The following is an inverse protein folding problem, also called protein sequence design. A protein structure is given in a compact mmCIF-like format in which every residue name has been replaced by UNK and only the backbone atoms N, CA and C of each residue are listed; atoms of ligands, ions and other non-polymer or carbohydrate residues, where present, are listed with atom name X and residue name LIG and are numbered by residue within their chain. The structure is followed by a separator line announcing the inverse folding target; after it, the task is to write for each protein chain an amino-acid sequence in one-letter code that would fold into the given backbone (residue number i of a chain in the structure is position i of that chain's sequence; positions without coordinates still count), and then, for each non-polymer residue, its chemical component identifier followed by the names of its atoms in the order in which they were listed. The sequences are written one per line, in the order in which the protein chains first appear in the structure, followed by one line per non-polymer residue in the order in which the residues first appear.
data_IF_323971477877
#
_entry.id   IF_323971477877
#
_cell.length_a   1.000
_cell.length_b   1.000
_cell.length_c   1.000
_cell.angle_alpha   90.00
_cell.angle_beta   90.00
_cell.angle_gamma   90.00
#
_symmetry.space_group_name_H-M   'P 1'
#
loop_
_entity.id
_entity.type
_entity.pdbx_description
1 polymer ?
#
# COMPACT_ATOMS: atom_id res chain seq x y z
N UNK A 1 23.39 -51.34 30.23
CA UNK A 1 23.87 -50.02 28.98
C UNK A 1 22.31 -49.89 29.45
N UNK A 2 22.63 -48.37 29.23
CA UNK A 2 21.42 -47.50 29.98
C UNK A 2 19.93 -47.64 28.93
N UNK A 3 18.69 -47.58 29.48
CA UNK A 3 17.42 -47.54 29.14
C UNK A 3 17.15 -46.14 28.33
N UNK A 4 18.09 -44.70 29.01
CA UNK A 4 18.12 -43.33 28.59
C UNK A 4 18.62 -42.99 27.66
N UNK A 5 19.45 -43.94 27.31
CA UNK A 5 20.25 -43.98 25.40
C UNK A 5 18.87 -44.42 24.45
N UNK A 6 17.62 -45.09 24.77
CA UNK A 6 17.18 -45.58 24.27
C UNK A 6 15.80 -44.74 23.97
N UNK A 7 15.40 -43.86 25.08
CA UNK A 7 14.64 -42.93 24.95
C UNK A 7 14.90 -41.51 24.65
N UNK A 8 16.45 -41.22 24.27
CA UNK A 8 17.26 -40.08 23.21
C UNK A 8 16.86 -40.63 22.08
N UNK A 9 17.00 -41.55 21.55
CA UNK A 9 17.14 -41.87 19.93
C UNK A 9 15.48 -41.83 19.24
N UNK A 10 14.57 -42.21 20.13
CA UNK A 10 13.40 -42.28 20.12
C UNK A 10 12.90 -40.61 20.48
N UNK A 11 13.41 -39.54 20.86
CA UNK A 11 12.77 -38.27 21.25
C UNK A 11 13.35 -37.96 19.90
N UNK A 12 14.70 -38.33 19.26
CA UNK A 12 15.29 -37.46 18.17
C UNK A 12 14.57 -37.81 16.77
N UNK A 13 14.19 -39.25 17.11
CA UNK A 13 13.28 -39.91 15.66
C UNK A 13 11.73 -38.92 15.42
N UNK A 14 11.16 -38.95 16.63
CA UNK A 14 10.16 -38.27 17.01
C UNK A 14 9.90 -36.94 16.75
N UNK A 15 11.12 -36.19 16.99
CA UNK A 15 11.35 -34.89 16.71
C UNK A 15 11.78 -34.42 14.92
N UNK A 16 12.08 -35.52 14.21
CA UNK A 16 12.65 -35.41 12.69
C UNK A 16 10.79 -35.27 11.81
N UNK A 17 9.67 -35.55 12.81
CA UNK A 17 8.44 -36.24 12.01
C UNK A 17 8.08 -34.67 11.88
N UNK A 18 8.31 -33.96 12.79
CA UNK A 18 7.43 -32.32 13.08
C UNK A 18 7.79 -30.91 11.75
N UNK A 19 8.68 -31.63 10.90
CA UNK A 19 8.62 -31.07 9.28
C UNK A 19 7.84 -31.91 8.52
N UNK A 20 6.64 -32.08 9.27
CA UNK A 20 5.16 -31.93 8.30
C UNK A 20 5.39 -31.08 7.12
N UNK A 21 5.91 -31.23 5.76
CA UNK A 21 6.33 -30.27 5.05
C UNK A 21 5.12 -30.56 4.87
N UNK A 22 3.95 -29.28 4.52
CA UNK A 22 2.59 -29.50 4.31
C UNK A 22 2.80 -29.89 2.99
N UNK A 23 2.94 -30.76 1.98
CA UNK A 23 2.85 -31.23 0.38
C UNK A 23 1.14 -30.98 0.12
N UNK A 24 1.15 -29.66 0.09
CA UNK A 24 0.07 -28.94 -0.47
C UNK A 24 -0.05 -29.91 -2.04
N UNK A 25 -1.00 -30.42 -2.61
CA UNK A 25 -0.66 -31.32 -3.42
C UNK A 25 -0.90 -30.53 -5.04
N UNK A 26 0.35 -31.22 -5.20
CA UNK A 26 1.19 -30.52 -6.46
C UNK A 26 0.05 -29.64 -7.30
N UNK A 27 -0.57 -28.97 -7.79
CA UNK A 27 -1.35 -28.46 -8.35
C UNK A 27 -1.27 -28.34 -9.73
N UNK A 28 0.08 -28.79 -10.43
CA UNK A 28 0.29 -28.90 -11.68
C UNK A 28 -0.27 -30.48 -12.40
N UNK A 29 -0.39 -30.90 -11.88
CA UNK A 29 -1.02 -32.62 -11.76
C UNK A 29 -2.28 -33.16 -12.10
N UNK A 30 -3.61 -31.60 -11.66
CA UNK A 30 -4.78 -31.92 -11.64
C UNK A 30 -5.06 -30.83 -13.15
N UNK A 31 -4.38 -30.12 -13.87
CA UNK A 31 -5.09 -29.61 -15.00
C UNK A 31 -3.74 -29.61 -15.94
N UNK A 32 -4.21 -30.19 -17.08
CA UNK A 32 -3.17 -30.15 -18.25
C UNK A 32 -3.05 -28.75 -18.65
N UNK A 33 -1.96 -28.14 -19.08
CA UNK A 33 -1.54 -26.77 -19.77
C UNK A 33 -2.49 -27.06 -21.25
N UNK A 34 -3.05 -25.54 -21.89
CA UNK A 34 -3.90 -25.41 -22.65
C UNK A 34 -3.46 -25.83 -23.90
N UNK A 35 -3.44 -26.21 -25.18
CA UNK A 35 -2.72 -26.97 -26.16
C UNK A 35 -2.54 -25.45 -26.95
N UNK A 36 -2.88 -24.71 -26.80
CA UNK A 36 -2.61 -23.15 -26.85
C UNK A 36 -2.75 -21.79 -25.80
N UNK A 37 -1.61 -21.17 -26.07
CA UNK A 37 -1.67 -20.33 -25.07
C UNK A 37 -2.63 -19.21 -25.07
N UNK A 38 -3.13 -19.21 -23.96
CA UNK A 38 -4.51 -18.62 -24.13
C UNK A 38 -4.57 -17.65 -22.82
N UNK A 39 -5.07 -16.30 -22.60
CA UNK A 39 -5.01 -15.22 -21.76
C UNK A 39 -6.17 -15.09 -20.88
N UNK A 40 -5.36 -15.63 -19.52
CA UNK A 40 -6.73 -15.39 -18.68
C UNK A 40 -7.30 -13.78 -18.36
N UNK A 41 -8.50 -13.54 -18.30
CA UNK A 41 -8.27 -11.51 -18.01
C UNK A 41 -8.39 -12.00 -16.41
N UNK A 42 -7.72 -10.53 -16.20
CA UNK A 42 -7.65 -10.83 -15.10
C UNK A 42 -7.97 -8.98 -14.65
N UNK A 43 -8.49 -8.73 -13.03
CA UNK A 43 -8.51 -7.40 -13.01
C UNK A 43 -8.45 -6.60 -11.80
N UNK A 44 -7.66 -5.64 -11.54
CA UNK A 44 -7.25 -5.21 -10.22
C UNK A 44 -7.65 -3.52 -10.06
N UNK A 45 -7.79 -3.28 -8.61
CA UNK A 45 -7.62 -1.77 -8.83
C UNK A 45 -6.16 -1.16 -8.27
N UNK A 46 -5.72 -0.40 -8.88
CA UNK A 46 -4.65 0.55 -8.90
C UNK A 46 -4.38 0.60 -7.01
N UNK A 47 -3.11 0.84 -6.75
CA UNK A 47 -2.85 1.10 -5.46
C UNK A 47 -3.25 -0.61 -4.61
N UNK A 48 -3.74 -1.81 -5.18
CA UNK A 48 -3.59 -2.87 -4.54
C UNK A 48 -2.32 -3.88 -5.10
N UNK A 49 -2.53 -4.68 -4.18
CA UNK A 49 -1.16 -6.00 -4.64
C UNK A 49 -2.76 -7.13 -4.84
N UNK A 50 -1.45 -7.96 -5.95
CA UNK A 50 -2.03 -9.22 -6.77
C UNK A 50 -0.94 -10.06 -6.48
N UNK A 51 -2.00 -11.54 -7.03
CA UNK A 51 -1.32 -13.03 -7.14
C UNK A 51 -1.38 -13.48 -8.20
N UNK A 52 -0.96 -13.68 -9.39
CA UNK A 52 -0.60 -14.54 -10.42
C UNK A 52 -0.55 -15.83 -10.08
N UNK A 53 -1.35 -17.23 -9.88
CA UNK A 53 -0.90 -18.00 -10.12
C UNK A 53 -0.47 -18.77 -11.07
N UNK A 54 0.74 -19.73 -11.03
CA UNK A 54 0.96 -20.48 -12.45
C UNK A 54 0.16 -22.03 -12.52
N UNK A 55 -1.39 -22.00 -12.84
CA UNK A 55 -2.22 -23.16 -13.02
C UNK A 55 -1.21 -24.52 -13.54
N UNK A 56 -0.31 -24.19 -14.61
CA UNK A 56 -0.01 -25.45 -15.14
C UNK A 56 1.37 -25.11 -15.82
N UNK A 57 2.02 -26.53 -15.49
CA UNK A 57 3.36 -26.92 -15.97
C UNK A 57 3.34 -27.48 -16.42
N UNK A 58 4.29 -28.48 -17.47
CA UNK A 58 5.06 -29.73 -18.04
C UNK A 58 5.82 -29.92 -16.93
N UNK A 59 5.57 -31.46 -17.23
CA UNK A 59 5.97 -32.34 -16.17
C UNK A 59 7.50 -31.84 -16.04
N UNK A 60 8.78 -31.83 -17.08
CA UNK A 60 9.71 -31.48 -17.23
C UNK A 60 10.41 -30.03 -16.59
N UNK A 61 9.58 -29.50 -16.20
CA UNK A 61 10.05 -28.03 -15.61
C UNK A 61 10.35 -28.41 -14.18
N UNK A 62 11.50 -27.72 -14.03
CA UNK A 62 11.63 -28.08 -12.54
C UNK A 62 11.30 -26.15 -11.49
N UNK A 63 11.34 -25.63 -12.88
CA UNK A 63 11.40 -23.62 -12.37
C UNK A 63 10.30 -22.98 -12.88
N UNK A 64 9.74 -22.01 -13.03
CA UNK A 64 8.98 -21.28 -13.27
C UNK A 64 9.31 -19.50 -13.52
N UNK A 65 9.74 -19.26 -14.91
CA UNK A 65 10.30 -17.78 -14.99
C UNK A 65 9.02 -17.12 -15.11
N UNK A 66 8.43 -16.28 -14.96
CA UNK A 66 7.73 -15.22 -14.70
C UNK A 66 8.20 -14.29 -16.15
N UNK A 67 6.84 -13.61 -17.20
CA UNK A 67 7.89 -12.42 -18.31
C UNK A 67 6.48 -11.39 -18.13
N UNK A 68 6.86 -10.75 -18.44
CA UNK A 68 6.11 -9.26 -18.80
C UNK A 68 6.37 -8.86 -19.91
N UNK A 69 4.74 -8.38 -20.38
CA UNK A 69 4.72 -7.63 -21.72
C UNK A 69 3.79 -6.28 -21.87
N UNK A 70 4.16 -5.10 -22.02
CA UNK A 70 3.01 -4.27 -22.22
C UNK A 70 2.06 -4.16 -23.27
N UNK A 71 2.40 -5.19 -24.25
CA UNK A 71 1.55 -5.37 -25.60
C UNK A 71 1.83 -6.39 -26.43
N UNK A 72 0.78 -7.34 -26.72
CA UNK A 72 1.47 -8.73 -27.58
C UNK A 72 2.30 -7.95 -28.56
N UNK A 73 2.34 -6.84 -29.42
CA UNK A 73 3.14 -6.51 -30.75
C UNK A 73 4.53 -6.28 -29.75
N UNK A 74 4.46 -5.85 -28.61
CA UNK A 74 5.97 -4.81 -27.95
C UNK A 74 7.06 -5.87 -27.93
N UNK A 75 8.25 -5.46 -29.09
CA UNK A 75 9.57 -6.17 -29.24
C UNK A 75 10.24 -6.30 -27.89
N UNK A 76 9.75 -5.82 -26.52
CA UNK A 76 10.42 -5.70 -25.58
C UNK A 76 9.46 -7.29 -24.78
N UNK A 77 10.06 -7.77 -24.31
CA UNK A 77 9.47 -8.52 -23.33
C UNK A 77 10.59 -8.56 -21.87
N UNK A 78 10.16 -8.12 -20.80
CA UNK A 78 10.98 -8.18 -19.56
C UNK A 78 11.03 -9.56 -18.77
N UNK A 79 12.01 -9.94 -18.36
CA UNK A 79 12.03 -11.46 -17.61
C UNK A 79 11.93 -10.47 -15.97
N UNK A 80 10.80 -11.14 -15.36
CA UNK A 80 10.56 -11.42 -14.01
C UNK A 80 11.58 -12.31 -13.16
N UNK A 81 12.39 -12.02 -12.65
CA UNK A 81 13.25 -12.98 -11.83
C UNK A 81 13.90 -12.58 -10.27
N UNK A 82 13.82 -13.40 -9.56
CA UNK A 82 13.82 -13.19 -7.83
C UNK A 82 15.42 -13.45 -7.64
N UNK A 83 16.29 -13.73 -9.05
CA UNK A 83 17.40 -14.75 -8.63
C UNK A 83 18.48 -13.20 -8.12
N UNK A 84 18.40 -12.17 -8.15
CA UNK A 84 19.03 -11.00 -7.64
C UNK A 84 19.60 -11.11 -6.07
N UNK A 85 18.65 -11.86 -5.29
CA UNK A 85 18.82 -12.12 -3.72
C UNK A 85 18.12 -10.97 -2.87
N UNK A 86 17.01 -10.35 -3.44
CA UNK A 86 16.70 -8.72 -3.05
C UNK A 86 16.09 -9.24 -1.96
N UNK A 87 16.26 -9.46 -0.41
CA UNK A 87 15.34 -9.77 0.74
C UNK A 87 14.80 -9.08 0.89
N UNK A 88 13.06 -9.16 0.77
CA UNK A 88 12.16 -8.04 1.08
C UNK A 88 12.15 -6.92 1.84
N UNK A 89 11.96 -5.75 0.94
CA UNK A 89 10.92 -4.64 1.47
C UNK A 89 9.42 -5.12 1.85
N UNK A 90 9.37 -5.48 2.89
CA UNK A 90 7.82 -5.07 3.66
C UNK A 90 7.09 -4.07 2.61
N UNK A 91 5.99 -4.52 2.21
CA UNK A 91 4.80 -3.71 1.25
C UNK A 91 5.35 -2.25 2.10
N UNK A 92 5.33 -1.77 3.55
CA UNK A 92 5.66 -0.70 4.16
C UNK A 92 6.66 0.40 3.35
N UNK A 93 7.67 -0.82 2.73
CA UNK A 93 8.81 0.83 1.91
C UNK A 93 8.71 0.46 0.37
N UNK A 94 7.63 0.52 -0.11
CA UNK A 94 7.53 0.52 -1.59
C UNK A 94 6.38 2.08 -1.73
N UNK A 95 7.08 2.80 -2.30
CA UNK A 95 6.33 3.88 -2.68
C UNK A 95 5.50 3.41 -3.74
N UNK A 96 4.52 4.35 -3.63
CA UNK A 96 3.40 3.98 -5.11
C UNK A 96 4.45 4.74 -6.43
N UNK A 97 4.31 4.79 -7.38
CA UNK A 97 4.93 5.03 -8.94
C UNK A 97 6.65 4.75 -9.46
N UNK A 98 7.26 3.62 -8.34
CA UNK A 98 8.06 3.03 -8.52
C UNK A 98 7.73 2.20 -9.69
N UNK A 99 8.90 2.02 -10.48
CA UNK A 99 8.85 0.83 -11.38
C UNK A 99 8.60 -0.60 -11.28
N UNK A 100 7.46 -1.31 -11.42
CA UNK A 100 6.90 -2.72 -11.09
C UNK A 100 8.21 -3.19 -10.98
N UNK A 101 9.60 -3.32 -11.55
CA UNK A 101 10.86 -4.59 -11.49
C UNK A 101 10.89 -4.15 -9.71
N UNK A 102 10.62 -3.32 -8.98
CA UNK A 102 11.02 -3.37 -7.57
C UNK A 102 9.69 -3.72 -6.82
N UNK A 103 9.00 -4.03 -7.44
CA UNK A 103 7.91 -4.06 -5.92
C UNK A 103 7.04 -5.21 -6.90
N UNK A 104 7.78 -6.56 -7.18
CA UNK A 104 7.48 -7.62 -7.25
C UNK A 104 7.72 -8.89 -6.36
N UNK A 105 7.45 -10.10 -6.44
CA UNK A 105 8.26 -11.35 -5.23
C UNK A 105 7.39 -12.28 -6.33
N UNK A 106 8.59 -13.50 -6.33
CA UNK A 106 8.02 -15.00 -6.72
C UNK A 106 7.85 -15.70 -5.73
N UNK A 107 6.54 -16.22 -5.39
CA UNK A 107 6.44 -17.54 -4.34
C UNK A 107 5.69 -18.43 -4.63
N UNK A 108 6.25 -20.28 -4.69
CA UNK A 108 5.98 -20.98 -4.75
C UNK A 108 5.09 -20.84 -6.63
N UNK A 109 6.16 -21.08 -7.42
CA UNK A 109 5.66 -20.21 -8.60
C UNK A 109 4.62 -19.26 -9.10
N UNK A 110 3.67 -18.71 -8.02
CA UNK A 110 2.84 -17.47 -8.01
C UNK A 110 4.03 -16.27 -8.48
N UNK A 111 3.55 -15.43 -9.27
CA UNK A 111 3.80 -13.60 -9.00
C UNK A 111 2.98 -13.20 -8.50
N UNK A 112 3.71 -12.21 -7.61
CA UNK A 112 3.00 -11.73 -5.88
C UNK A 112 3.62 -10.09 -6.91
N UNK A 113 2.67 -9.18 -6.98
CA UNK A 113 2.69 -7.79 -7.13
C UNK A 113 2.42 -6.94 -6.40
N UNK A 114 2.95 -5.95 -5.85
CA UNK A 114 2.40 -5.02 -4.87
C UNK A 114 2.00 -3.50 -5.20
N UNK A 115 1.05 -3.44 -4.34
CA UNK A 115 1.05 -1.94 -5.32
C UNK A 115 1.03 -1.46 -6.38
N UNK A 116 0.13 -2.01 -7.24
CA UNK A 116 -0.21 -2.14 -8.56
C UNK A 116 -0.67 -0.53 -9.07
N UNK A 117 0.50 -0.17 -10.05
CA UNK A 117 -0.07 0.84 -11.11
C UNK A 117 -0.62 0.50 -12.10
N UNK A 118 -1.83 1.29 -12.52
CA UNK A 118 -2.26 1.21 -14.30
C UNK A 118 -0.98 1.28 -14.95
N UNK A 119 -0.27 1.34 -15.34
CA UNK A 119 0.97 1.23 -16.10
C UNK A 119 1.56 -0.57 -16.01
N UNK A 120 1.34 -0.99 -14.87
CA UNK A 120 1.39 -2.07 -15.01
C UNK A 120 0.42 -3.27 -15.18
N UNK A 121 -0.34 -2.82 -15.96
CA UNK A 121 -1.39 -3.51 -16.66
C UNK A 121 -0.21 -4.03 -17.88
N UNK A 122 -0.83 -5.27 -18.63
CA UNK A 122 -0.10 -5.70 -19.19
C UNK A 122 -0.21 -7.56 -19.37
N UNK A 123 0.09 -7.89 -20.39
CA UNK A 123 0.18 -9.73 -20.30
C UNK A 123 1.30 -9.93 -19.68
N UNK A 124 0.85 -11.12 -19.09
CA UNK A 124 2.08 -11.89 -17.57
C UNK A 124 1.92 -13.05 -17.96
N UNK A 125 3.53 -14.10 -18.20
CA UNK A 125 3.51 -15.67 -18.74
C UNK A 125 4.13 -16.01 -17.88
N UNK A 126 3.86 -17.26 -17.51
CA UNK A 126 4.66 -18.19 -16.88
C UNK A 126 5.25 -19.16 -17.94
N UNK A 127 6.57 -18.75 -17.87
CA UNK A 127 7.17 -20.07 -18.94
C UNK A 127 8.29 -20.68 -18.10
N UNK A 128 9.40 -21.45 -19.21
CA UNK A 128 10.46 -21.90 -18.80
C UNK A 128 11.39 -21.07 -19.05
N UNK A 129 12.84 -21.47 -18.01
CA UNK A 129 13.91 -19.95 -18.84
C UNK A 129 14.39 -19.88 -20.37
N UNK A 130 14.19 -20.89 -21.23
CA UNK A 130 14.52 -20.59 -22.18
C UNK A 130 13.41 -20.27 -23.55
N UNK A 131 12.05 -19.33 -22.40
CA UNK A 131 11.36 -18.96 -23.00
C UNK A 131 9.99 -19.41 -23.55
N UNK A 132 9.97 -20.54 -23.34
CA UNK A 132 8.55 -21.63 -23.79
C UNK A 132 7.31 -21.42 -22.52
N UNK A 133 6.45 -20.52 -23.02
CA UNK A 133 5.10 -20.02 -22.47
C UNK A 133 4.53 -21.53 -21.97
N UNK A 134 3.91 -21.20 -20.74
CA UNK A 134 2.75 -22.52 -20.94
C UNK A 134 0.91 -22.13 -20.22
N UNK A 135 1.35 -20.59 -19.58
CA UNK A 135 0.52 -19.67 -19.09
C UNK A 135 0.46 -18.43 -19.23
N UNK A 136 -0.60 -17.90 -19.76
CA UNK A 136 -0.86 -16.07 -19.49
C UNK A 136 -2.18 -15.75 -19.17
N UNK A 137 -1.80 -14.44 -18.63
CA UNK A 137 -2.67 -13.48 -17.97
C UNK A 137 -2.70 -12.06 -18.81
N UNK A 138 -3.96 -11.85 -18.88
CA UNK A 138 -4.24 -10.50 -19.39
C UNK A 138 -4.58 -9.73 -18.45
N UNK A 139 -3.78 -8.78 -17.76
CA UNK A 139 -3.47 -8.41 -16.82
C UNK A 139 -4.39 -6.52 -16.75
N UNK A 140 -5.45 -6.15 -16.36
CA UNK A 140 -6.27 -4.99 -16.04
C UNK A 140 -5.66 -4.16 -15.15
N UNK A 141 -5.31 -3.27 -14.62
CA UNK A 141 -4.92 -2.27 -13.45
C UNK A 141 -6.01 -1.21 -13.54
N UNK A 142 -6.99 -1.00 -13.34
CA UNK A 142 -7.71 -0.16 -13.36
C UNK A 142 -7.52 1.48 -12.37
N UNK A 143 -7.28 2.37 -13.30
CA UNK A 143 -7.12 3.68 -12.33
C UNK A 143 -8.33 3.29 -10.41
N UNK A 144 -7.46 4.51 -9.90
CA UNK A 144 -8.66 4.57 -8.41
C UNK A 144 -8.81 6.13 -8.78
N UNK A 145 -8.44 6.98 -9.66
CA UNK A 145 -8.57 8.08 -10.20
C UNK A 145 -10.10 8.67 -10.42
N UNK A 146 -10.81 9.66 -9.75
CA UNK A 146 -11.86 9.73 -10.71
C UNK A 146 -13.22 8.03 -9.34
N UNK A 147 -12.65 7.45 -8.77
CA UNK A 147 -13.40 6.13 -7.95
C UNK A 147 -14.24 6.87 -7.00
N UNK A 148 -15.66 6.65 -7.29
CA UNK A 148 -16.58 7.31 -6.27
C UNK A 148 -16.57 6.06 -5.72
N UNK A 149 -16.81 6.35 -4.06
CA UNK A 149 -17.31 5.73 -3.01
C UNK A 149 -18.73 5.87 -2.68
N UNK A 150 -19.58 4.95 -2.63
CA UNK A 150 -20.72 4.86 -2.64
C UNK A 150 -21.45 4.60 -1.00
N UNK A 151 -21.79 4.91 -0.32
CA UNK A 151 -22.22 4.45 1.14
C UNK A 151 -23.77 4.21 1.17
N UNK A 152 -23.89 2.76 1.36
CA UNK A 152 -25.46 1.91 1.53
C UNK A 152 -25.39 2.42 2.88
N UNK A 153 -25.29 2.81 3.64
CA UNK A 153 -26.00 3.15 4.90
C UNK A 153 -26.71 4.74 4.78
N UNK A 154 -26.14 5.42 3.51
CA UNK A 154 -26.58 6.84 3.43
C UNK A 154 -27.50 6.87 2.71
N UNK A 155 -28.39 5.64 1.74
CA UNK A 155 -29.06 5.00 0.85
C UNK A 155 -28.51 5.60 -0.86
N UNK A 156 -27.24 5.99 -0.41
CA UNK A 156 -26.81 6.19 -1.98
C UNK A 156 -26.37 5.05 -2.78
N UNK A 157 -27.33 4.48 -4.04
CA UNK A 157 -26.69 3.13 -5.08
C UNK A 157 -25.69 3.12 -5.66
N UNK A 158 -25.08 2.28 -6.26
CA UNK A 158 -23.82 2.56 -7.59
C UNK A 158 -24.34 3.29 -9.17
N UNK A 159 -23.59 3.05 -9.67
CA UNK A 159 -23.54 3.94 -11.11
C UNK A 159 -24.53 2.25 -11.78
N UNK A 160 -25.36 2.66 -12.65
CA UNK A 160 -26.41 2.02 -13.52
C UNK A 160 -25.12 1.37 -15.09
N UNK A 161 -25.60 0.56 -15.60
CA UNK A 161 -25.27 -0.11 -16.36
C UNK A 161 -25.41 1.00 -17.32
N UNK A 162 -24.35 1.00 -18.67
CA UNK A 162 -24.42 1.90 -19.62
C UNK A 162 -24.06 0.64 -21.01
N UNK A 163 -25.69 1.33 -21.94
CA UNK A 163 -25.95 0.31 -23.04
C UNK A 163 -25.67 1.77 -24.56
N UNK A 164 -24.53 1.05 -25.47
CA UNK A 164 -24.09 1.46 -26.52
C UNK A 164 -24.43 0.29 -27.66
N UNK A 165 -25.75 -0.13 -28.28
CA UNK A 165 -26.11 -0.82 -28.90
C UNK A 165 -26.01 -1.79 -28.46
N UNK A 166 -24.60 -2.91 -29.31
CA UNK A 166 -24.51 -3.73 -28.52
C UNK A 166 -23.03 -4.22 -27.70
N UNK A 167 -22.78 -3.11 -27.09
CA UNK A 167 -22.14 -2.72 -25.96
C UNK A 167 -22.61 -2.80 -24.81
N UNK A 168 -22.43 -3.25 -23.71
CA UNK A 168 -22.70 -3.06 -22.55
C UNK A 168 -21.86 -2.96 -21.45
N UNK A 169 -21.86 -1.80 -21.00
CA UNK A 169 -20.63 -1.45 -19.71
C UNK A 169 -21.11 -1.46 -18.39
N UNK A 170 -20.40 -1.68 -17.38
CA UNK A 170 -21.41 -2.34 -16.45
C UNK A 170 -19.88 -2.85 -15.15
N UNK A 171 -20.53 -2.24 -14.20
CA UNK A 171 -19.41 -2.85 -12.88
C UNK A 171 -19.61 -4.17 -12.03
N UNK A 172 -18.73 -4.87 -11.63
CA UNK A 172 -18.67 -6.45 -11.55
C UNK A 172 -18.07 -6.12 -10.24
N UNK A 173 -18.88 -6.36 -8.95
CA UNK A 173 -18.36 -6.15 -7.42
C UNK A 173 -17.83 -7.75 -7.02
N UNK A 174 -16.69 -7.15 -6.37
CA UNK A 174 -16.09 -8.87 -5.54
C UNK A 174 -17.19 -8.92 -4.57
N UNK A 175 -16.72 -9.77 -3.61
CA UNK A 175 -17.21 -10.21 -2.67
C UNK A 175 -17.27 -9.56 -1.68
N UNK A 176 -18.41 -9.43 -1.07
CA UNK A 176 -18.21 -8.57 0.84
C UNK A 176 -17.09 -8.84 1.36
N UNK A 177 -16.06 -8.23 2.40
CA UNK A 177 -15.29 -8.24 2.80
C UNK A 177 -16.16 -8.84 4.34
N UNK A 178 -15.40 -9.52 5.34
CA UNK A 178 -15.96 -9.62 6.53
C UNK A 178 -15.97 -8.51 7.28
N UNK A 179 -16.57 -8.26 8.29
CA UNK A 179 -16.73 -6.92 9.12
C UNK A 179 -15.50 -6.66 9.40
N UNK A 180 -14.46 -5.66 9.54
CA UNK A 180 -13.69 -4.85 9.81
C UNK A 180 -12.98 -4.75 11.11
N UNK A 181 -14.14 -4.66 12.39
CA UNK A 181 -14.16 -4.37 13.69
C UNK A 181 -15.56 -5.67 14.13
N UNK A 182 -14.94 -5.75 15.16
CA UNK A 182 -15.97 -6.58 16.24
C UNK A 182 -16.51 -5.83 17.35
N UNK A 183 -17.50 -6.10 18.25
CA UNK A 183 -17.80 -6.04 19.60
C UNK A 183 -18.64 -4.26 19.17
N UNK A 184 -18.06 -3.99 17.99
CA UNK A 184 -18.56 -2.31 17.92
C UNK A 184 -18.85 -2.16 16.64
N UNK A 185 -19.39 -0.52 15.90
CA UNK A 185 -19.61 -0.73 14.63
C UNK A 185 -18.29 -1.30 14.22
N UNK A 186 -18.88 -1.95 12.78
CA UNK A 186 -17.38 -1.64 11.74
C UNK A 186 -18.36 -1.16 10.50
N UNK A 187 -17.24 -1.74 9.41
CA UNK A 187 -17.85 -1.40 8.09
C UNK A 187 -17.53 -2.72 7.20
N UNK A 188 -18.50 -3.48 5.82
CA UNK A 188 -18.14 -4.29 5.39
C UNK A 188 -17.68 -3.39 4.11
N UNK A 189 -16.85 -3.74 3.40
CA UNK A 189 -16.76 -3.28 1.76
C UNK A 189 -16.32 -3.90 0.69
N UNK A 190 -16.83 -3.36 -0.08
CA UNK A 190 -16.44 -4.58 -1.80
C UNK A 190 -15.63 -3.32 -2.74
N UNK A 191 -15.17 -3.43 -3.79
CA UNK A 191 -14.78 -3.21 -4.70
C UNK A 191 -15.67 -3.56 -6.20
N UNK A 192 -15.82 -2.63 -7.45
CA UNK A 192 -16.22 -3.11 -8.48
C UNK A 192 -15.58 -2.28 -9.13
N UNK A 193 -15.51 -3.05 -10.34
CA UNK A 193 -14.29 -2.87 -11.08
C UNK A 193 -14.97 -2.70 -12.73
N UNK A 194 -14.90 -1.98 -13.63
CA UNK A 194 -15.56 -1.47 -14.93
C UNK A 194 -15.25 -3.05 -16.02
N UNK A 195 -15.96 -3.62 -16.39
CA UNK A 195 -16.01 -4.65 -17.26
C UNK A 195 -16.86 -4.27 -18.25
N UNK A 196 -17.05 -5.06 -19.63
CA UNK A 196 -17.64 -4.74 -20.65
C UNK A 196 -17.81 -5.69 -21.70
N UNK A 197 -19.36 -6.33 -21.89
CA UNK A 197 -19.95 -7.15 -23.27
C UNK A 197 -19.93 -6.89 -24.13
N UNK A 198 -19.15 -7.43 -25.35
CA UNK A 198 -19.65 -7.30 -26.98
C UNK A 198 -19.21 -8.39 -27.53
N UNK A 199 -19.89 -8.49 -28.43
CA UNK A 199 -19.83 -9.82 -29.70
C UNK A 199 -18.19 -9.43 -30.24
N UNK A 200 -17.68 -8.60 -30.41
CA UNK A 200 -16.91 -7.92 -31.13
C UNK A 200 -15.38 -7.98 -30.46
N UNK A 201 -15.03 -8.76 -29.42
CA UNK A 201 -13.78 -9.27 -28.59
C UNK A 201 -13.47 -10.02 -29.22
N UNK A 202 -12.10 -10.45 -28.73
CA UNK A 202 -11.23 -11.38 -29.67
C UNK A 202 -11.25 -12.76 -28.56
N UNK A 203 -11.17 -13.90 -29.35
CA UNK A 203 -11.75 -15.30 -28.86
C UNK A 203 -10.11 -15.74 -28.46
N UNK A 204 -9.30 -14.58 -28.19
CA UNK A 204 -7.95 -15.19 -27.51
C UNK A 204 -7.77 -15.35 -26.31
N UNK A 205 -8.40 -14.41 -26.01
CA UNK A 205 -8.54 -14.22 -24.28
C UNK A 205 -9.59 -15.18 -23.73
N UNK A 206 -9.34 -15.77 -22.94
CA UNK A 206 -10.03 -17.23 -21.87
C UNK A 206 -10.82 -15.98 -21.22
N UNK A 207 -12.35 -16.05 -20.88
CA UNK A 207 -13.05 -15.60 -20.33
C UNK A 207 -13.80 -16.15 -19.07
N UNK A 208 -14.10 -15.34 -18.20
CA UNK A 208 -14.23 -16.54 -16.93
C UNK A 208 -15.97 -16.60 -17.67
N UNK A 209 -16.53 -15.39 -18.31
CA UNK A 209 -18.34 -15.77 -19.34
C UNK A 209 -18.43 -15.10 -20.43
N UNK A 210 -18.50 -15.56 -21.09
CA UNK A 210 -18.43 -15.80 -22.45
C UNK A 210 -18.61 -13.80 -22.92
N UNK A 211 -17.91 -13.86 -23.60
CA UNK A 211 -17.93 -11.97 -23.97
C UNK A 211 -17.77 -11.28 -23.03
N UNK A 212 -17.46 -11.49 -22.02
CA UNK A 212 -17.19 -10.44 -20.64
C UNK A 212 -15.79 -10.27 -20.77
N UNK A 213 -15.26 -9.11 -20.40
CA UNK A 213 -13.58 -8.70 -20.18
C UNK A 213 -13.43 -7.50 -19.36
N UNK A 214 -12.94 -7.18 -18.63
CA UNK A 214 -12.47 -6.22 -18.28
C UNK A 214 -12.08 -5.06 -19.19
N UNK A 215 -12.68 -3.45 -18.86
CA UNK A 215 -12.48 -2.26 -19.82
C UNK A 215 -11.33 -1.75 -20.21
N UNK A 216 -10.02 -2.21 -19.74
CA UNK A 216 -8.83 -1.98 -20.05
C UNK A 216 -8.45 -2.75 -20.58
N UNK A 217 -8.38 -4.60 -20.41
CA UNK A 217 -7.98 -5.06 -21.25
C UNK A 217 -7.33 -5.42 -22.70
N UNK A 218 -6.57 -5.97 -23.06
CA UNK A 218 -5.92 -5.81 -24.37
C UNK A 218 -6.77 -6.60 -25.26
N UNK A 219 -7.98 -7.55 -25.03
CA UNK A 219 -8.94 -8.13 -26.07
C UNK A 219 -9.69 -6.55 -26.22
N UNK A 220 -9.70 -6.02 -25.68
CA UNK A 220 -10.93 -4.69 -25.95
C UNK A 220 -10.38 -4.03 -27.01
N UNK A 221 -10.86 -3.85 -28.18
CA UNK A 221 -10.31 -2.67 -29.52
C UNK A 221 -10.40 -1.28 -29.07
N UNK A 222 -9.63 -0.15 -29.36
CA UNK A 222 -9.47 0.90 -28.94
C UNK A 222 -10.51 1.68 -29.14
N UNK A 223 -11.79 1.04 -30.20
CA UNK A 223 -12.98 2.00 -30.09
C UNK A 223 -14.09 1.89 -29.44
N UNK A 224 -14.34 0.35 -28.46
CA UNK A 224 -15.13 0.20 -27.68
C UNK A 224 -14.05 0.31 -26.31
N UNK A 225 -12.94 0.83 -26.21
CA UNK A 225 -11.94 1.03 -24.90
C UNK A 225 -12.31 2.55 -25.01
N UNK A 226 -12.49 3.54 -25.72
CA UNK A 226 -12.91 5.00 -26.03
C UNK A 226 -14.44 4.94 -25.49
N UNK A 227 -15.09 4.39 -25.60
CA UNK A 227 -16.62 4.42 -25.01
C UNK A 227 -16.91 4.18 -23.49
N UNK A 228 -16.04 2.95 -23.11
CA UNK A 228 -15.98 2.45 -21.72
C UNK A 228 -15.18 3.22 -21.07
N UNK A 229 -14.80 4.46 -21.06
CA UNK A 229 -13.81 4.87 -20.44
C UNK A 229 -14.10 5.80 -19.43
N UNK A 230 -15.05 6.13 -19.64
CA UNK A 230 -15.60 7.28 -18.39
C UNK A 230 -16.60 6.35 -17.45
N UNK A 231 -16.51 5.27 -17.68
CA UNK A 231 -17.18 4.13 -16.67
C UNK A 231 -16.32 3.64 -15.54
N UNK A 232 -16.14 4.59 -14.73
CA UNK A 232 -14.94 4.41 -13.17
C UNK A 232 -15.45 3.12 -12.33
N UNK A 233 -14.24 2.48 -11.81
CA UNK A 233 -14.69 1.96 -11.02
C UNK A 233 -15.40 2.26 -9.48
N UNK A 234 -15.76 1.24 -8.55
CA UNK A 234 -16.60 1.93 -7.47
C UNK A 234 -15.82 1.21 -6.25
N UNK A 235 -16.61 2.03 -5.36
CA UNK A 235 -16.27 1.03 -3.91
C UNK A 235 -17.45 1.19 -2.52
N UNK A 236 -17.98 -0.14 -2.79
CA UNK A 236 -19.05 0.12 -1.97
C UNK A 236 -18.91 -0.36 -0.63
N UNK A 237 -19.38 0.78 0.38
CA UNK A 237 -19.05 0.49 2.20
C UNK A 237 -20.75 0.53 2.72
N UNK A 238 -20.62 -0.44 3.74
CA UNK A 238 -21.57 -0.43 4.53
C UNK A 238 -21.45 -0.94 5.86
N UNK A 239 -22.67 -0.66 6.96
CA UNK A 239 -21.50 -1.09 8.29
C UNK A 239 -22.77 -2.47 8.62
N UNK A 240 -21.51 -2.84 9.11
CA UNK A 240 -21.38 -4.13 10.39
C UNK A 240 -21.31 -4.21 11.81
N UNK A 241 -22.44 -5.44 12.30
CA UNK A 241 -22.03 -5.08 13.65
C UNK A 241 -22.00 -6.99 14.06
N UNK A 242 -21.08 -6.94 14.29
CA UNK A 242 -20.63 -8.81 14.59
C UNK A 242 -20.21 -8.82 15.98
N UNK A 243 -20.37 -9.85 16.67
CA UNK A 243 -19.81 -10.17 18.32
C UNK A 243 -18.48 -10.63 17.98
N UNK A 244 -17.81 -10.22 19.29
CA UNK A 244 -16.17 -10.94 19.05
C UNK A 244 -16.05 -12.40 19.84
N UNK A 245 -15.14 -12.72 18.44
CA UNK A 245 -14.94 -14.54 19.02
C UNK A 245 -14.34 -14.18 20.08
N UNK A 246 -14.25 -14.75 21.13
CA UNK A 246 -13.67 -15.27 21.89
C UNK A 246 -12.51 -16.00 21.88
N UNK A 247 -11.43 -15.36 21.82
CA UNK A 247 -10.32 -15.91 21.96
C UNK A 247 -9.61 -16.59 23.00
N UNK A 248 -9.15 -17.72 22.80
CA UNK A 248 -8.61 -18.49 23.69
C UNK A 248 -7.56 -17.49 24.56
N UNK A 249 -7.82 -17.33 25.46
CA UNK A 249 -6.91 -16.09 26.07
C UNK A 249 -5.66 -16.70 26.56
N UNK A 250 -4.66 -15.96 26.27
CA UNK A 250 -3.68 -16.07 27.06
C UNK A 250 -2.93 -18.15 26.87
N UNK A 251 -1.41 -17.89 25.98
CA UNK A 251 -1.06 -19.39 26.00
C UNK A 251 -0.57 -19.26 27.89
N UNK A 252 -1.34 -20.72 28.15
CA UNK A 252 -1.47 -20.70 30.07
C UNK A 252 0.40 -20.43 30.49
N UNK A 253 1.46 -20.45 29.83
CA UNK A 253 2.74 -20.10 30.24
C UNK A 253 2.97 -18.36 30.11
N UNK A 254 2.33 -17.45 29.10
CA UNK A 254 2.15 -15.96 29.72
C UNK A 254 1.75 -15.97 31.21
N UNK A 255 0.46 -16.52 31.64
CA UNK A 255 -0.05 -16.30 32.90
C UNK A 255 0.65 -16.49 34.23
N UNK A 256 1.87 -17.56 33.58
CA UNK A 256 2.45 -17.96 34.83
C UNK A 256 3.85 -16.98 35.17
N UNK A 257 4.21 -16.19 34.09
CA UNK A 257 4.98 -15.48 34.62
C UNK A 257 4.69 -13.85 34.89
N UNK A 258 2.95 -13.70 34.72
CA UNK A 258 2.41 -12.28 35.28
C UNK A 258 2.07 -12.63 37.00
N UNK A 259 1.49 -14.13 36.87
CA UNK A 259 1.55 -14.26 38.47
C UNK A 259 2.78 -14.19 39.20
N UNK A 260 4.04 -14.95 38.44
CA UNK A 260 5.34 -14.28 39.74
C UNK A 260 6.05 -12.97 38.99
N UNK A 261 5.51 -12.14 38.40
CA UNK A 261 5.89 -10.65 38.47
C UNK A 261 5.06 -10.33 39.44
N UNK A 262 3.64 -10.25 39.47
CA UNK A 262 2.90 -9.55 40.19
C UNK A 262 3.38 -10.08 42.15
N UNK A 263 3.87 -10.99 42.19
CA UNK A 263 4.50 -11.25 43.64
C UNK A 263 5.25 -10.32 44.04
N UNK A 264 6.21 -9.74 42.96
CA UNK A 264 7.34 -9.32 43.33
C UNK A 264 6.80 -7.72 43.23
N UNK A 265 5.62 -7.10 42.79
CA UNK A 265 5.23 -5.56 42.40
C UNK A 265 4.05 -5.95 41.69
N UNK A 266 3.89 -4.54 41.04
CA UNK A 266 2.61 -4.32 40.62
C UNK A 266 2.47 -4.83 38.85
N UNK A 267 1.17 -5.72 38.85
CA UNK A 267 0.65 -6.60 37.87
C UNK A 267 1.47 -5.34 36.24
N UNK A 268 2.40 -5.84 35.58
CA UNK A 268 3.06 -4.96 34.14
C UNK A 268 1.36 -4.85 33.72
N UNK A 269 1.56 -3.29 32.62
CA UNK A 269 0.34 -3.36 31.70
C UNK A 269 1.09 -3.95 30.53
N UNK A 270 0.67 -4.87 29.88
CA UNK A 270 0.63 -5.80 28.62
C UNK A 270 -0.68 -5.37 27.54
N UNK A 271 0.22 -5.04 26.56
CA UNK A 271 -0.73 -4.38 25.76
C UNK A 271 -1.25 -5.57 25.07
N UNK A 272 -2.39 -6.06 24.78
CA UNK A 272 -3.56 -6.50 24.51
C UNK A 272 -2.83 -7.30 22.64
N UNK A 273 -2.00 -6.78 21.84
CA UNK A 273 -1.07 -6.65 21.02
C UNK A 273 0.21 -6.25 21.00
N UNK A 274 1.33 -6.84 19.87
CA UNK A 274 2.46 -5.94 19.65
C UNK A 274 2.45 -5.00 19.52
N UNK A 275 3.31 -3.79 19.50
CA UNK A 275 3.16 -2.43 19.46
C UNK A 275 4.83 -2.20 19.05
N UNK A 276 4.45 -1.57 17.80
CA UNK A 276 5.54 -0.98 16.86
C UNK A 276 5.86 0.75 17.87
N UNK A 277 6.89 1.34 17.76
CA UNK A 277 7.18 2.50 17.98
C UNK A 277 7.91 3.26 16.91
N UNK A 278 7.14 4.29 16.41
CA UNK A 278 7.33 5.05 15.75
C UNK A 278 7.69 6.46 16.10
N UNK A 279 8.77 7.45 15.25
CA UNK A 279 9.13 8.49 15.74
C UNK A 279 8.96 9.38 14.55
N UNK A 280 8.09 10.36 14.24
CA UNK A 280 8.11 11.18 13.15
C UNK A 280 8.64 12.81 13.35
N UNK A 281 8.85 13.38 12.29
CA UNK A 281 9.22 14.84 12.77
C UNK A 281 8.13 15.77 12.05
N UNK A 282 7.79 16.50 13.13
CA UNK A 282 6.86 17.66 12.64
C UNK A 282 6.64 17.83 10.89
N UNK A 283 4.94 18.12 10.19
CA UNK A 283 4.96 17.99 9.19
C UNK A 283 5.43 16.89 8.29
N UNK A 284 6.13 16.18 8.76
CA UNK A 284 6.72 15.39 7.69
C UNK A 284 5.38 13.65 7.87
N UNK A 285 5.24 13.70 5.76
CA UNK A 285 4.37 12.31 6.27
C UNK A 285 4.61 10.88 6.80
N UNK A 286 3.63 10.46 7.20
CA UNK A 286 3.64 9.33 7.27
C UNK A 286 2.97 8.39 6.84
N UNK A 287 3.10 7.02 6.28
CA UNK A 287 2.28 5.75 5.84
C UNK A 287 2.42 4.77 6.91
N UNK A 288 1.26 4.24 7.43
CA UNK A 288 1.37 2.73 8.25
C UNK A 288 0.66 1.81 7.66
N UNK A 289 0.78 0.75 7.38
CA UNK A 289 0.51 -0.86 6.85
C UNK A 289 0.47 -1.22 7.92
N UNK A 290 -0.77 -2.43 7.81
CA UNK A 290 -1.34 -3.33 9.12
C UNK A 290 -0.70 -4.74 8.69
N UNK A 291 0.21 -5.00 9.31
CA UNK A 291 1.13 -6.30 9.59
C UNK A 291 0.54 -7.08 8.64
N UNK A 292 0.94 -7.85 7.92
CA UNK A 292 0.33 -9.13 7.07
C UNK A 292 -0.86 -8.86 6.35
N UNK A 293 -1.68 -7.73 6.50
CA UNK A 293 -2.72 -7.47 5.48
C UNK A 293 -2.50 -7.24 4.33
N UNK A 294 -3.39 -8.15 3.85
CA UNK A 294 -3.65 -8.34 1.79
C UNK A 294 -4.80 -7.06 1.52
N UNK A 295 -4.61 -6.40 0.09
CA UNK A 295 -5.45 -5.38 -0.27
C UNK A 295 -7.11 -6.03 -0.04
N UNK A 296 -7.28 -7.20 -0.76
CA UNK A 296 -8.70 -8.10 -0.28
C UNK A 296 -9.06 -7.95 1.25
N UNK A 297 -8.08 -7.81 2.33
CA UNK A 297 -8.79 -8.05 3.66
C UNK A 297 -9.29 -6.86 4.12
N UNK A 298 -10.50 -6.71 4.62
CA UNK A 298 -11.36 -5.94 5.50
C UNK A 298 -9.95 -5.69 6.62
N UNK A 299 -9.82 -4.32 6.61
CA UNK A 299 -8.72 -3.30 7.42
C UNK A 299 -9.60 -2.14 7.97
N UNK A 300 -9.22 -2.47 9.12
CA UNK A 300 -9.50 -1.02 10.09
C UNK A 300 -8.56 -0.20 10.79
N UNK A 301 -8.53 0.77 11.18
CA UNK A 301 -8.27 1.70 12.19
C UNK A 301 -8.22 2.54 13.17
N UNK A 302 -7.81 2.37 13.98
CA UNK A 302 -8.42 3.26 15.37
C UNK A 302 -6.99 3.95 16.18
N UNK A 303 -7.59 5.55 16.64
CA UNK A 303 -6.21 5.97 16.82
C UNK A 303 -7.39 6.42 18.26
N UNK A 304 -6.30 5.59 19.36
CA UNK A 304 -6.05 5.63 20.54
C UNK A 304 -7.94 5.15 20.93
N UNK A 305 -8.90 5.80 21.00
CA UNK A 305 -10.37 5.33 20.69
C UNK A 305 -11.46 5.70 20.36
N UNK A 306 -10.34 6.25 19.25
CA UNK A 306 -11.60 7.10 18.29
C UNK A 306 -11.50 5.90 17.12
N UNK A 307 -12.38 5.53 16.43
CA UNK A 307 -13.18 4.64 15.19
C UNK A 307 -12.30 5.64 14.25
N UNK A 308 -11.95 5.04 13.33
CA UNK A 308 -11.80 6.13 11.98
C UNK A 308 -12.13 4.77 10.51
N UNK A 309 -13.12 5.36 10.69
CA UNK A 309 -13.81 4.92 9.52
C UNK A 309 -14.02 5.02 8.32
N UNK A 310 -14.23 4.23 7.13
CA UNK A 310 -14.07 4.14 5.67
C UNK A 310 -14.73 5.24 5.32
N UNK A 311 -15.84 5.38 5.62
CA UNK A 311 -16.83 6.08 5.30
C UNK A 311 -16.55 7.66 5.58
N UNK A 312 -15.68 8.19 6.48
CA UNK A 312 -14.93 9.32 7.06
C UNK A 312 -13.63 9.76 6.67
N UNK A 313 -12.73 8.68 6.64
CA UNK A 313 -11.33 8.35 6.35
C UNK A 313 -10.91 7.64 4.97
N UNK A 314 -11.84 7.41 3.97
CA UNK A 314 -11.09 7.20 3.04
C UNK A 314 -10.87 7.65 1.48
N UNK A 315 -9.37 7.75 0.82
CA UNK A 315 -9.02 8.55 0.41
C UNK A 315 -10.13 9.08 -0.89
N UNK A 316 -10.73 10.31 -1.16
CA UNK A 316 -11.63 10.84 -2.23
C UNK A 316 -12.55 11.52 -1.29
N UNK A 317 -13.30 11.00 -0.35
CA UNK A 317 -14.17 11.38 0.00
C UNK A 317 -13.98 12.98 0.46
N UNK A 318 -13.02 13.48 1.40
CA UNK A 318 -12.46 14.59 1.40
C UNK A 318 -11.14 15.46 0.89
N UNK A 319 -11.06 15.93 -0.15
CA UNK A 319 -9.54 16.20 -0.98
C UNK A 319 -8.65 16.68 -0.01
N UNK A 320 -9.40 17.48 1.34
CA UNK A 320 -8.47 18.26 2.30
C UNK A 320 -8.29 17.35 3.43
N UNK A 321 -8.57 16.14 3.31
CA UNK A 321 -8.24 15.45 4.29
C UNK A 321 -6.69 15.34 4.43
N UNK A 322 -5.99 15.56 5.42
CA UNK A 322 -4.87 15.11 5.99
C UNK A 322 -4.27 13.51 6.37
N UNK A 323 -5.41 13.06 7.01
CA UNK A 323 -5.32 11.73 7.61
C UNK A 323 -6.36 10.96 7.15
N UNK A 324 -5.92 10.05 5.89
CA UNK A 324 -6.77 9.32 5.42
C UNK A 324 -6.72 8.15 4.88
N UNK A 325 -7.33 6.63 4.68
CA UNK A 325 -7.34 5.16 4.11
C UNK A 325 -7.09 5.28 2.75
N UNK A 326 -6.01 5.02 2.49
CA UNK A 326 -5.97 4.67 1.32
C UNK A 326 -6.72 3.43 0.48
N UNK A 327 -6.75 2.92 -0.96
CA UNK A 327 -7.24 1.95 -1.36
C UNK A 327 -6.77 0.48 -0.70
N UNK A 328 -5.02 1.01 -0.80
CA UNK A 328 -4.64 -0.36 -0.23
C UNK A 328 -4.43 -0.74 1.38
N UNK A 329 -5.90 -0.56 1.71
CA UNK A 329 -5.56 -0.47 3.06
C UNK A 329 -4.84 0.32 4.10
N UNK A 330 -3.76 0.99 3.67
CA UNK A 330 -2.62 1.74 4.33
C UNK A 330 -3.23 3.25 4.89
N UNK A 331 -2.94 3.92 6.28
CA UNK A 331 -3.04 4.60 6.92
C UNK A 331 -2.31 5.94 6.30
N UNK A 332 -2.60 6.70 5.71
CA UNK A 332 -1.52 8.08 5.81
C UNK A 332 -2.09 9.39 6.54
N UNK A 333 -0.55 9.95 7.02
CA UNK A 333 -0.95 11.00 7.45
C UNK A 333 -0.19 11.98 6.41
N UNK A 334 -0.57 12.91 5.61
CA UNK A 334 -0.13 13.79 4.70
C UNK A 334 1.52 14.57 5.35
N UNK A 335 1.06 15.43 6.42
CA UNK A 335 1.77 16.19 7.42
C UNK A 335 1.59 16.06 8.93
N UNK A 336 2.75 15.54 9.61
CA UNK A 336 2.38 15.33 10.60
C UNK A 336 2.61 16.29 11.80
N UNK A 337 1.20 16.47 12.69
CA UNK A 337 0.97 17.20 13.73
C UNK A 337 1.24 16.50 15.37
N UNK A 338 1.20 17.62 15.94
CA UNK A 338 1.59 17.26 17.54
C UNK A 338 0.74 16.58 18.38
N UNK A 339 -0.99 16.71 17.94
CA UNK A 339 -1.98 16.32 17.81
C UNK A 339 -2.22 14.83 17.21
N UNK A 340 -1.64 14.33 16.35
CA UNK A 340 -1.30 12.75 15.98
C UNK A 340 -0.58 11.77 16.66
N UNK A 341 0.12 12.31 17.80
CA UNK A 341 0.40 11.41 18.91
C UNK A 341 -0.61 10.70 19.55
N UNK A 342 -0.16 9.32 19.74
CA UNK A 342 -0.95 8.47 20.23
C UNK A 342 -0.32 6.79 19.88
N UNK A 343 -1.38 5.89 20.59
CA UNK A 343 -1.63 4.74 19.72
C UNK A 343 -2.22 4.57 18.25
N UNK A 344 -2.14 3.77 17.26
CA UNK A 344 -3.06 3.72 16.46
C UNK A 344 -3.03 2.30 16.33
N UNK A 345 -4.10 1.71 16.28
CA UNK A 345 -4.46 -0.08 16.53
C UNK A 345 -5.05 -0.43 14.83
N UNK A 346 -4.27 -1.16 14.66
CA UNK A 346 -5.12 -2.07 13.37
C UNK A 346 -5.84 -3.27 13.16
N UNK A 347 -6.88 -3.38 12.80
CA UNK A 347 -7.61 -4.39 12.82
C UNK A 347 -7.82 -5.17 11.34
N UNK A 348 -7.97 -6.59 11.22
CA UNK A 348 -7.99 -7.59 10.29
C UNK A 348 -8.40 -8.36 10.26
N UNK A 349 -9.69 -8.72 9.31
CA UNK A 349 -11.01 -9.25 9.59
C UNK A 349 -11.75 -9.30 11.14
N UNK A 350 -11.65 -8.34 11.42
CA UNK A 350 -12.75 -8.03 12.54
C UNK A 350 -11.55 -8.40 13.72
N UNK A 351 -10.17 -8.42 13.66
CA UNK A 351 -9.73 -8.96 15.06
C UNK A 351 -7.99 -7.52 14.42
N UNK A 352 -8.21 -7.32 16.26
CA UNK A 352 -6.70 -6.37 16.56
C UNK A 352 -5.88 -7.03 16.48
N UNK A 353 -4.57 -6.88 15.79
CA UNK A 353 -3.64 -7.37 15.35
C UNK A 353 -2.25 -6.88 15.64
N UNK A 354 -2.56 -5.42 15.56
CA UNK A 354 -0.93 -4.52 15.83
C UNK A 354 -1.66 -3.19 16.42
N UNK A 355 -0.69 -2.34 17.34
CA UNK A 355 -0.50 -1.47 17.77
C UNK A 355 0.76 -0.39 17.03
N UNK A 356 0.61 0.68 17.19
CA UNK A 356 1.45 1.79 16.31
C UNK A 356 1.59 2.79 17.37
N UNK A 357 2.69 3.11 18.64
CA UNK A 357 2.64 4.28 19.25
C UNK A 357 3.76 5.55 18.61
N UNK A 358 3.13 6.27 17.85
CA UNK A 358 3.76 7.25 17.27
C UNK A 358 3.70 8.74 18.30
N UNK A 359 5.75 9.33 18.47
CA UNK A 359 5.81 10.16 18.75
C UNK A 359 6.15 11.06 17.68
N UNK A 360 5.38 12.41 17.82
CA UNK A 360 5.87 13.30 17.02
C UNK A 360 6.43 14.44 18.03
N UNK A 361 7.85 14.76 17.41
CA UNK A 361 8.88 16.03 17.77
C UNK A 361 8.81 17.00 16.87
N UNK A 362 8.87 17.80 17.54
CA UNK A 362 8.85 19.29 17.60
C UNK A 362 10.43 19.67 17.30
N UNK A 363 10.95 20.01 16.26
CA UNK A 363 12.58 20.59 16.16
C UNK A 363 12.77 21.26 17.36
N UNK A 364 12.99 20.72 18.78
CA UNK A 364 13.55 21.67 19.79
C UNK A 364 14.17 22.86 18.87
N UNK A 365 14.38 24.06 19.66
CA UNK A 365 15.11 25.03 19.43
C UNK A 365 16.35 24.62 18.01
N UNK A 366 16.64 25.49 17.09
CA UNK A 366 17.57 24.90 16.40
C UNK A 366 18.63 25.93 16.97
N UNK A 367 19.91 24.92 17.68
CA UNK A 367 20.31 25.47 18.28
C UNK A 367 21.70 25.63 17.00
N UNK A 368 21.52 27.44 16.49
CA UNK A 368 21.89 28.11 15.34
C UNK A 368 23.76 27.46 15.70
N UNK A 369 24.00 26.89 15.00
CA UNK A 369 25.58 26.06 14.30
C UNK A 369 26.04 27.40 13.64
N UNK A 370 27.18 28.13 14.06
CA UNK A 370 27.78 29.02 13.17
C UNK A 370 28.84 28.33 12.32
N UNK A 371 29.05 27.24 11.82
CA UNK A 371 29.67 26.12 11.45
C UNK A 371 28.63 25.80 9.86
N UNK A 372 27.28 26.33 10.15
CA UNK A 372 26.44 26.15 8.76
C UNK A 372 26.55 26.46 8.02
N UNK A 373 27.00 26.75 6.32
CA UNK A 373 27.46 27.08 5.29
C UNK A 373 26.19 28.60 5.06
N UNK A 374 24.86 28.17 5.09
CA UNK A 374 23.65 29.25 4.90
C UNK A 374 23.52 29.83 5.73
N UNK A 375 23.57 29.43 7.24
CA UNK A 375 23.95 30.73 8.22
C UNK A 375 25.16 31.79 8.16
N UNK A 376 25.81 31.22 7.87
CA UNK A 376 27.46 32.03 7.49
C UNK A 376 27.18 32.52 6.56
N UNK A 377 26.54 32.92 5.56
CA UNK A 377 26.12 33.42 4.08
C UNK A 377 25.23 34.57 4.64
N UNK A 378 24.19 34.16 5.35
CA UNK A 378 22.77 35.55 5.72
C UNK A 378 23.12 36.25 6.37
N UNK A 379 24.30 35.61 7.69
CA UNK A 379 25.21 36.76 8.67
C UNK A 379 26.18 38.01 7.99
N UNK A 380 26.75 37.58 6.99
CA UNK A 380 27.66 37.64 6.31
C UNK A 380 26.58 39.14 5.39
N UNK A 381 25.86 38.63 4.93
CA UNK A 381 25.33 39.52 4.11
C UNK A 381 24.41 40.76 5.31
N UNK A 382 23.58 40.02 6.11
CA UNK A 382 23.17 41.26 7.05
C UNK A 382 24.12 42.20 7.90
N UNK A 383 25.37 41.97 8.09
CA UNK A 383 26.35 42.48 8.16
C UNK A 383 27.28 43.35 7.40
N UNK A 384 27.29 43.13 6.31
CA UNK A 384 27.34 44.00 4.59
C UNK A 384 26.39 45.17 4.36
N UNK A 385 24.95 44.85 4.91
CA UNK A 385 24.08 45.75 5.25
C UNK A 385 23.52 46.62 5.70
N UNK A 386 24.51 46.00 7.51
CA UNK A 386 24.42 46.99 8.38
C UNK A 386 25.67 48.03 7.91
N UNK A 387 27.03 47.55 7.52
CA UNK A 387 28.16 48.26 7.18
C UNK A 387 28.11 49.49 6.55
N UNK A 388 26.60 49.42 4.85
CA UNK A 388 26.59 50.27 4.38
C UNK A 388 25.24 51.22 5.19
N UNK A 389 24.66 50.70 5.97
CA UNK A 389 23.53 51.44 6.03
C UNK A 389 24.47 52.54 6.86
N UNK A 390 25.39 52.16 7.89
CA UNK A 390 26.56 53.18 8.63
C UNK A 390 27.47 53.86 7.92
N UNK A 391 27.32 53.53 6.57
CA UNK A 391 28.35 54.13 5.75
C UNK A 391 28.09 55.25 5.15
N UNK A 392 26.59 54.91 4.78
CA UNK A 392 25.35 56.22 4.49
C UNK A 392 25.24 57.53 5.21
N UNK A 393 24.59 56.66 6.60
CA UNK A 393 24.94 57.38 7.30
C UNK A 393 25.66 58.22 7.91
N UNK A 394 26.93 57.63 8.15
CA UNK A 394 28.30 58.73 8.40
C UNK A 394 28.24 60.10 7.04
N UNK A 395 28.03 59.24 6.08
CA UNK A 395 28.38 60.19 4.71
C UNK A 395 27.70 61.58 5.04
N UNK A 396 26.14 61.17 5.15
CA UNK A 396 25.18 62.00 5.35
C UNK A 396 25.28 63.23 6.34
N UNK A 397 25.84 62.73 7.57
CA UNK A 397 26.48 63.24 8.77
C UNK A 397 27.36 64.30 8.47
N UNK A 398 28.88 64.03 7.73
CA UNK A 398 29.70 64.43 7.45
C UNK A 398 29.36 65.85 6.18
N UNK A 399 28.61 65.16 5.16
CA UNK A 399 28.37 66.22 4.01
C UNK A 399 27.65 67.61 4.54
N UNK A 400 26.55 66.98 5.31
CA UNK A 400 25.83 68.25 6.64
C UNK A 400 26.81 69.22 7.25
N UNK A 401 27.69 68.41 7.58
CA UNK A 401 28.87 69.21 8.75
C UNK A 401 29.71 69.45 7.44
N UNK A 402 30.13 69.19 6.11
CA UNK A 402 30.64 70.15 5.57
C UNK A 402 29.98 71.07 4.87
N UNK A 403 28.54 71.22 4.50
CA UNK A 403 27.53 71.96 4.07
C UNK A 403 27.71 73.08 5.12
N UNK A 404 27.41 72.77 6.30
CA UNK A 404 27.91 73.68 7.75
C UNK A 404 29.39 75.11 8.11
N UNK A 405 30.03 74.05 7.65
CA UNK A 405 31.44 74.49 7.38
C UNK A 405 31.47 75.10 6.55
N UNK A 406 30.96 75.29 5.38
CA UNK A 406 31.60 75.84 3.85
C UNK A 406 30.26 76.96 3.94
N UNK A 407 29.07 77.20 4.49
CA UNK A 407 28.12 78.19 5.00
C UNK A 407 28.34 79.65 6.39
N UNK A 408 29.86 79.61 6.55
CA UNK A 408 30.88 79.94 7.59
C UNK A 408 31.61 80.42 7.29
N UNK A 409 32.44 80.95 6.26
CA UNK A 409 32.44 82.63 5.88
C UNK A 409 33.15 82.98 4.73
N UNK A 410 33.62 84.10 4.19
CA UNK A 410 32.28 85.50 4.73
C UNK A 410 32.17 86.22 3.33
N UNK A 411 31.54 87.32 3.55
CA UNK A 411 31.60 88.17 2.44
C UNK A 411 31.00 89.24 3.23
N UNK A 412 31.82 89.95 4.35
CA UNK A 412 32.24 91.42 4.16
C UNK A 412 32.53 92.59 2.84
N UNK A 413 31.38 92.93 2.46
CA UNK A 413 31.66 94.46 2.13
C UNK A 413 30.02 95.16 1.79
#
# INVERSE_FOLDING_TARGET
MSLAHTTVLLWVWGSLQAFEIVEKENIFQKTPCPAFLMFDNAAYLADMSFELPCHCKPEEVSAVVWYYQKHLSSSHTKVLTDFDGRVLTEAAYVRGGSDMLVRFSIRMFSLLVFRAQPEDSGLYFCGTRKGDYFYAYDVDIQSNEGMVATFKDEGQEPFEDEYHGDLHVFTTFWEWTPCDRCGVRGEQWRIGLCYLQSPDLSPRYHKTMPDVVSCGSQAVPRKLRTMARDHMPELLVRSCLVSCEKRKTIREGMLAIFNYVSKVGSRPWVPQVPIQFHKQRLGHGLIISCPGARPEHAVAWDKDHQHLYRTQYLKGVNRSMRVFIDHGNQLHIRFTQLSDRGIYYCWRQGVRVAGFRLAVKSRGHYQVSFSDPETRSVLQLTLIGYLLITAVFVTIHLCRCCCYLFRCCPNFS
#
